data_IF_214121176855
#
_entry.id   IF_214121176855
#
_cell.length_a   1.000
_cell.length_b   1.000
_cell.length_c   1.000
_cell.angle_alpha   90.00
_cell.angle_beta   90.00
_cell.angle_gamma   90.00
#
_symmetry.space_group_name_H-M   'P 1'
#
loop_
_entity.id
_entity.type
_entity.pdbx_description
1 polymer ?
#
# COMPACT_ATOMS: atom_id res chain seq x y z
N UNK A 1 15.17 32.36 3.29
CA UNK A 1 15.44 30.84 3.61
C UNK A 1 14.80 30.21 2.89
N UNK A 2 16.10 29.36 2.47
CA UNK A 2 15.47 28.06 1.27
C UNK A 2 15.01 27.20 2.35
N UNK A 3 13.75 26.94 1.78
CA UNK A 3 12.97 26.44 2.73
C UNK A 3 12.53 25.34 1.72
N UNK A 4 13.03 23.84 2.02
CA UNK A 4 13.23 22.67 1.26
C UNK A 4 11.62 22.08 0.83
N UNK A 5 10.48 22.25 1.59
CA UNK A 5 9.48 22.07 1.37
C UNK A 5 9.26 23.18 0.16
N UNK A 6 9.04 24.26 0.11
CA UNK A 6 8.76 25.27 -1.08
C UNK A 6 9.06 24.75 -2.08
N UNK A 7 10.53 24.59 -2.38
CA UNK A 7 11.51 23.88 -3.55
C UNK A 7 10.58 22.39 -3.66
N UNK A 8 10.64 21.84 -2.90
CA UNK A 8 9.15 20.57 -3.33
C UNK A 8 7.92 20.65 -4.28
N UNK A 9 7.50 21.78 -3.66
CA UNK A 9 6.43 22.09 -3.96
C UNK A 9 6.82 23.04 -5.73
N UNK A 10 7.58 23.42 -5.73
CA UNK A 10 7.83 24.36 -6.98
C UNK A 10 8.43 23.49 -7.67
N UNK A 11 8.92 22.07 -7.52
CA UNK A 11 9.09 20.42 -8.14
C UNK A 11 8.03 19.97 -9.18
N UNK A 12 6.85 19.64 -7.82
CA UNK A 12 5.81 18.97 -8.13
C UNK A 12 5.06 19.53 -8.57
N UNK A 13 4.96 20.44 -9.32
CA UNK A 13 3.59 21.68 -10.04
C UNK A 13 4.31 21.76 -11.69
N UNK A 14 5.94 21.76 -11.29
CA UNK A 14 6.73 21.86 -12.96
C UNK A 14 6.91 20.40 -13.42
N UNK A 15 7.23 19.40 -12.29
CA UNK A 15 7.39 18.31 -12.50
C UNK A 15 6.07 17.60 -13.44
N UNK A 16 5.74 16.83 -14.77
CA UNK A 16 5.12 15.77 -15.36
C UNK A 16 4.88 14.69 -14.61
N UNK A 17 3.68 14.29 -14.33
CA UNK A 17 3.87 12.93 -13.80
C UNK A 17 3.70 12.08 -15.13
N UNK A 18 3.93 10.18 -14.19
CA UNK A 18 4.08 9.20 -14.82
C UNK A 18 2.91 9.25 -16.28
N UNK A 19 2.47 8.49 -17.36
CA UNK A 19 1.81 8.01 -18.20
C UNK A 19 0.37 7.58 -17.56
N UNK A 20 -0.54 7.94 -17.47
CA UNK A 20 -1.69 6.82 -17.31
C UNK A 20 -2.10 5.69 -18.07
N UNK A 21 -1.13 4.66 -17.67
CA UNK A 21 -1.52 3.48 -18.91
C UNK A 21 -1.32 2.55 -17.64
N UNK A 22 -0.92 1.19 -17.71
CA UNK A 22 -0.96 -0.13 -16.99
C UNK A 22 0.43 -0.58 -16.31
N UNK A 23 0.73 0.41 -16.62
CA UNK A 23 2.34 0.38 -15.95
C UNK A 23 2.58 0.81 -14.89
N UNK A 24 3.24 0.41 -13.63
CA UNK A 24 3.93 0.86 -12.16
C UNK A 24 5.21 1.27 -12.25
N UNK A 25 5.71 2.26 -11.70
CA UNK A 25 7.09 2.82 -11.76
C UNK A 25 7.88 1.54 -10.76
N UNK A 26 8.73 1.23 -10.92
CA UNK A 26 9.30 0.30 -9.73
C UNK A 26 9.39 0.84 -8.47
N UNK A 27 9.10 1.81 -8.23
CA UNK A 27 9.26 2.68 -6.78
C UNK A 27 7.74 1.94 -6.35
N UNK A 28 7.00 1.89 -6.78
CA UNK A 28 5.77 1.14 -6.36
C UNK A 28 5.45 -0.28 -6.56
N UNK A 29 5.87 -0.88 -7.85
CA UNK A 29 5.76 -2.25 -8.13
C UNK A 29 6.55 -3.18 -7.62
N UNK A 30 7.81 -2.57 -7.20
CA UNK A 30 9.07 -3.67 -6.94
C UNK A 30 9.37 -3.02 -5.49
N UNK A 31 9.70 -1.78 -4.78
CA UNK A 31 10.21 -1.10 -4.07
C UNK A 31 9.34 -0.34 -3.04
N UNK A 32 8.07 -0.38 -2.96
CA UNK A 32 6.52 0.05 -2.09
C UNK A 32 7.48 -0.15 -0.50
N UNK A 33 7.42 0.90 0.04
CA UNK A 33 7.52 0.34 1.58
C UNK A 33 6.76 -0.75 2.17
N UNK A 34 7.49 -2.30 2.61
CA UNK A 34 6.80 -2.59 3.43
C UNK A 34 7.08 -2.74 5.10
N UNK A 35 5.95 -3.01 5.67
CA UNK A 35 5.97 -3.28 6.81
C UNK A 35 6.39 -4.49 7.36
N UNK A 36 6.67 -4.87 8.60
CA UNK A 36 6.47 -6.54 9.38
C UNK A 36 7.72 -7.00 8.34
N UNK A 37 7.24 -8.33 7.78
CA UNK A 37 8.43 -9.27 7.50
C UNK A 37 9.49 -9.30 6.71
N UNK A 38 9.37 -7.82 5.68
CA UNK A 38 9.84 -6.80 4.54
C UNK A 38 9.67 -5.88 4.49
N UNK A 39 11.23 -5.45 4.32
CA UNK A 39 11.35 -4.09 3.56
C UNK A 39 10.71 -3.47 2.83
N UNK A 40 10.25 -4.38 1.81
CA UNK A 40 9.82 -4.00 0.17
C UNK A 40 8.33 -4.56 0.08
N UNK A 41 7.46 -4.33 -0.57
CA UNK A 41 6.14 -5.25 -1.50
C UNK A 41 6.13 -4.40 -2.54
N UNK A 42 5.48 -5.19 -3.25
CA UNK A 42 4.82 -4.63 -4.78
C UNK A 42 3.27 -4.34 -4.35
N UNK A 43 3.14 -3.08 -4.81
CA UNK A 43 1.54 -1.88 -4.46
C UNK A 43 0.59 -2.97 -5.46
N UNK A 44 0.91 -3.30 -6.69
CA UNK A 44 -0.30 -3.70 -7.99
C UNK A 44 -0.79 -5.32 -6.97
N UNK A 45 0.09 -6.19 -6.50
CA UNK A 45 -0.18 -7.77 -5.64
C UNK A 45 -1.14 -6.79 -4.37
N UNK A 46 -0.49 -6.03 -3.89
CA UNK A 46 -1.10 -5.54 -2.37
C UNK A 46 -2.79 -4.91 -3.17
N UNK A 47 -2.80 -4.45 -4.21
CA UNK A 47 -4.11 -4.13 -4.55
C UNK A 47 -5.33 -5.20 -5.37
N UNK A 48 -4.66 -6.06 -6.08
CA UNK A 48 -5.39 -7.33 -6.14
C UNK A 48 -5.79 -8.09 -4.59
N UNK A 49 -4.73 -8.25 -4.11
CA UNK A 49 -5.03 -9.42 -3.00
C UNK A 49 -6.10 -8.78 -1.84
N UNK A 50 -6.18 -7.08 -1.86
CA UNK A 50 -6.74 -5.98 -1.28
C UNK A 50 -8.22 -6.39 -2.16
N UNK A 51 -8.41 -6.19 -3.00
CA UNK A 51 -9.68 -6.33 -3.87
C UNK A 51 -10.70 -7.55 -3.14
N UNK A 52 -9.43 -8.56 -3.40
CA UNK A 52 -10.25 -10.04 -3.01
C UNK A 52 -10.57 -9.92 -1.60
N UNK A 53 -9.62 -9.83 -0.55
CA UNK A 53 -9.66 -9.63 1.32
C UNK A 53 -11.05 -8.76 1.15
N UNK A 54 -11.33 -7.87 0.48
CA UNK A 54 -12.55 -7.20 0.08
C UNK A 54 -13.89 -7.29 -0.07
N UNK A 55 -13.39 -8.91 -0.86
CA UNK A 55 -14.56 -9.57 -1.39
C UNK A 55 -15.45 -8.82 -2.88
N UNK A 56 -14.42 -7.54 -3.40
CA UNK A 56 -14.79 -7.09 -5.08
C UNK A 56 -15.18 -8.10 -5.76
N UNK A 57 -16.18 -8.16 -6.59
CA UNK A 57 -16.69 -9.14 -7.42
C UNK A 57 -15.57 -8.66 -8.89
N UNK A 58 -15.79 -9.40 -10.13
CA UNK A 58 -15.49 -9.37 -10.73
C UNK A 58 -15.76 -8.30 -11.94
N UNK A 59 -14.86 -7.91 -12.61
CA UNK A 59 -14.49 -6.68 -13.45
C UNK A 59 -16.00 -6.58 -14.45
N UNK A 60 -16.55 -7.96 -14.85
CA UNK A 60 -17.57 -7.83 -15.99
C UNK A 60 -18.88 -7.47 -14.53
N UNK A 61 -18.82 -8.18 -13.44
CA UNK A 61 -20.07 -7.59 -13.02
C UNK A 61 -20.05 -6.56 -12.76
N UNK A 62 -18.91 -5.39 -12.43
CA UNK A 62 -19.05 -4.35 -11.75
C UNK A 62 -19.23 -3.45 -12.54
N UNK A 63 -18.46 -3.98 -14.18
CA UNK A 63 -19.15 -2.92 -15.21
C UNK A 63 -20.26 -3.09 -15.61
N UNK A 64 -21.15 -3.98 -14.94
CA UNK A 64 -22.61 -4.23 -15.22
C UNK A 64 -23.48 -3.70 -14.05
N UNK A 65 -22.86 -3.39 -13.11
CA UNK A 65 -23.55 -2.83 -11.54
C UNK A 65 -23.84 -0.96 -11.70
N UNK A 66 -22.30 -0.65 -12.47
CA UNK A 66 -22.59 0.95 -13.35
C UNK A 66 -23.23 1.10 -14.60
N UNK A 67 -23.78 -0.38 -15.21
CA UNK A 67 -24.60 0.05 -16.31
C UNK A 67 -23.79 0.12 -17.61
N UNK A 68 -22.52 -0.11 -17.42
CA UNK A 68 -21.78 -0.52 -18.63
C UNK A 68 -21.63 -1.58 -19.22
N UNK A 69 -21.12 -1.60 -20.54
CA UNK A 69 -21.11 -2.30 -21.27
C UNK A 69 -20.58 -4.14 -20.80
N UNK A 70 -20.67 -5.29 -21.20
CA UNK A 70 -19.84 -6.04 -20.35
C UNK A 70 -18.89 -6.69 -21.50
N UNK A 71 -17.67 -6.71 -21.27
CA UNK A 71 -16.99 -7.00 -22.31
C UNK A 71 -16.78 -8.61 -22.63
N UNK A 72 -16.87 -8.88 -23.88
CA UNK A 72 -16.97 -10.17 -24.61
C UNK A 72 -15.96 -10.79 -24.68
N UNK A 73 -14.72 -10.09 -25.58
CA UNK A 73 -13.57 -10.28 -25.81
C UNK A 73 -12.32 -9.39 -24.82
N UNK A 74 -11.60 -10.02 -24.92
CA UNK A 74 -10.21 -9.21 -24.02
C UNK A 74 -9.37 -8.27 -24.69
N UNK A 75 -9.43 -8.36 -25.96
CA UNK A 75 -9.45 -7.35 -26.77
C UNK A 75 -9.82 -6.23 -26.74
N UNK A 76 -11.27 -5.91 -26.39
CA UNK A 76 -11.98 -5.03 -26.23
C UNK A 76 -12.12 -3.94 -25.09
N UNK A 77 -10.97 -4.51 -24.06
CA UNK A 77 -10.79 -4.14 -22.61
C UNK A 77 -9.87 -2.97 -22.56
N UNK A 78 -8.46 -2.71 -23.93
CA UNK A 78 -7.83 -1.40 -24.66
C UNK A 78 -7.19 -2.43 -25.84
N UNK A 79 -7.61 -2.14 -27.17
CA UNK A 79 -7.31 -2.28 -28.14
C UNK A 79 -6.16 -2.33 -28.92
N UNK A 80 -5.66 -0.97 -28.52
CA UNK A 80 -4.87 -0.26 -29.06
C UNK A 80 -3.50 -0.67 -28.00
N UNK A 81 -3.23 -1.13 -26.72
CA UNK A 81 -2.37 -1.73 -25.89
C UNK A 81 -1.97 -3.48 -26.68
N UNK A 82 -3.10 -4.17 -26.66
CA UNK A 82 -3.40 -5.19 -26.92
C UNK A 82 -3.02 -5.78 -28.40
N UNK A 83 -2.95 -4.83 -29.38
CA UNK A 83 -2.02 -4.59 -30.80
C UNK A 83 -0.59 -3.99 -30.40
N UNK A 84 -0.74 -3.70 -29.76
CA UNK A 84 1.36 -3.12 -29.66
C UNK A 84 1.83 -3.51 -28.66
N UNK A 85 1.22 -4.78 -28.12
CA UNK A 85 1.98 -5.25 -26.81
C UNK A 85 1.42 -6.91 -27.10
N UNK A 86 1.03 -7.84 -28.08
CA UNK A 86 0.40 -8.76 -28.00
C UNK A 86 0.88 -9.60 -26.83
N UNK A 87 1.97 -9.84 -26.02
CA UNK A 87 2.33 -10.35 -25.31
C UNK A 87 1.78 -10.46 -23.60
N UNK A 88 1.19 -9.48 -23.68
CA UNK A 88 0.59 -8.55 -22.05
C UNK A 88 -0.46 -9.23 -22.44
N UNK A 89 -1.34 -9.55 -23.27
CA UNK A 89 -2.60 -10.58 -23.73
C UNK A 89 -2.76 -12.14 -23.44
N UNK A 90 -1.52 -12.39 -24.20
CA UNK A 90 -1.83 -13.97 -24.04
C UNK A 90 -1.13 -14.55 -22.48
N UNK A 91 0.13 -13.37 -21.78
CA UNK A 91 0.06 -13.51 -20.18
C UNK A 91 -1.72 -13.50 -19.79
N UNK A 92 -2.15 -12.55 -19.81
CA UNK A 92 -3.48 -12.07 -19.32
C UNK A 92 -4.08 -13.05 -19.12
N UNK A 93 -4.68 -14.06 -20.85
CA UNK A 93 -5.25 -14.94 -20.98
C UNK A 93 -5.02 -16.12 -20.53
N UNK A 94 -3.99 -16.31 -20.28
CA UNK A 94 -3.24 -17.55 -19.32
C UNK A 94 -3.41 -17.50 -17.68
N UNK A 95 -2.86 -16.27 -17.07
CA UNK A 95 -3.54 -16.02 -15.94
C UNK A 95 -4.93 -16.10 -15.56
N UNK A 96 -5.50 -16.07 -15.98
CA UNK A 96 -6.97 -15.97 -15.75
C UNK A 96 -8.01 -16.77 -16.43
N UNK A 97 -7.25 -17.62 -17.00
CA UNK A 97 -7.50 -18.76 -17.68
C UNK A 97 -8.25 -18.87 -18.82
N UNK A 98 -8.48 -17.62 -19.69
CA UNK A 98 -9.10 -17.07 -20.31
C UNK A 98 -10.86 -16.74 -20.59
N UNK A 99 -10.91 -16.59 -19.01
CA UNK A 99 -12.08 -16.17 -18.10
C UNK A 99 -12.30 -14.68 -18.03
N UNK A 100 -12.96 -13.89 -18.46
CA UNK A 100 -13.03 -12.50 -18.56
C UNK A 100 -13.88 -12.30 -17.23
N UNK A 101 -14.97 -13.45 -16.87
CA UNK A 101 -15.54 -13.01 -15.19
C UNK A 101 -14.42 -13.40 -14.64
N UNK A 102 -13.24 -13.57 -14.61
CA UNK A 102 -12.38 -14.21 -13.61
C UNK A 102 -11.42 -12.85 -13.42
N UNK A 103 -11.57 -11.44 -13.82
CA UNK A 103 -10.42 -10.44 -13.87
C UNK A 103 -10.87 -9.55 -12.73
N UNK A 104 -10.01 -9.36 -11.85
CA UNK A 104 -10.09 -8.73 -10.55
C UNK A 104 -10.10 -7.10 -11.39
N UNK A 105 -11.02 -6.19 -10.33
CA UNK A 105 -11.39 -5.21 -10.97
C UNK A 105 -10.31 -3.74 -10.84
N UNK A 106 -9.38 -4.36 -10.43
CA UNK A 106 -8.05 -3.30 -10.49
C UNK A 106 -7.20 -3.66 -11.38
N UNK A 107 -6.81 -4.90 -11.95
CA UNK A 107 -6.67 -4.92 -13.27
C UNK A 107 -7.22 -4.57 -14.37
N UNK A 108 -8.75 -4.71 -14.21
CA UNK A 108 -9.71 -4.68 -15.24
C UNK A 108 -9.22 -2.69 -15.57
N UNK A 109 -9.85 -2.11 -14.31
CA UNK A 109 -9.53 -0.89 -14.83
C UNK A 109 -8.68 -0.37 -14.87
N UNK A 110 -7.11 -0.64 -14.49
CA UNK A 110 -5.72 -0.44 -14.92
C UNK A 110 -5.46 -0.50 -16.39
N UNK A 111 -6.12 -1.66 -16.95
CA UNK A 111 -6.17 -1.79 -18.48
C UNK A 111 -6.58 -1.04 -19.38
N UNK A 112 -8.16 -0.32 -18.85
CA UNK A 112 -8.48 0.40 -19.43
C UNK A 112 -8.23 1.84 -19.49
N UNK A 113 -6.96 2.01 -18.83
CA UNK A 113 -6.72 3.77 -18.86
C UNK A 113 -5.39 3.68 -19.92
N UNK A 114 -6.10 5.05 -20.61
CA UNK A 114 -5.11 5.74 -21.27
C UNK A 114 -5.26 7.25 -21.38
N UNK A 115 -3.90 7.91 -21.00
CA UNK A 115 -4.36 9.21 -21.04
C UNK A 115 -4.95 9.99 -19.41
N UNK A 116 -5.13 8.71 -18.81
CA UNK A 116 -6.40 8.84 -17.59
C UNK A 116 -6.68 7.67 -17.74
N UNK A 117 -8.00 7.63 -16.38
CA UNK A 117 -9.02 6.38 -15.67
C UNK A 117 -9.74 5.99 -16.57
N UNK A 118 -9.80 4.59 -17.12
CA UNK A 118 -10.38 3.89 -17.81
C UNK A 118 -12.04 4.24 -17.69
N UNK A 119 -12.70 3.77 -18.22
CA UNK A 119 -14.66 3.91 -18.27
C UNK A 119 -15.33 3.76 -17.22
N UNK A 120 -14.03 2.62 -16.58
CA UNK A 120 -15.28 1.75 -15.58
C UNK A 120 -14.44 2.43 -14.09
N UNK A 121 -13.63 2.82 -14.02
CA UNK A 121 -13.00 3.69 -12.79
C UNK A 121 -12.91 5.27 -13.17
N UNK A 122 -13.68 5.52 -14.38
CA UNK A 122 -13.76 7.04 -14.62
C UNK A 122 -15.36 7.29 -13.51
N UNK A 123 -16.15 6.41 -14.04
CA UNK A 123 -17.89 5.96 -13.71
C UNK A 123 -17.44 6.04 -12.27
N UNK A 124 -16.82 5.04 -11.62
CA UNK A 124 -17.01 4.78 -10.45
C UNK A 124 -16.18 5.79 -9.34
N UNK A 125 -15.67 6.78 -9.95
CA UNK A 125 -14.70 7.62 -9.06
C UNK A 125 -15.59 8.82 -9.20
N UNK A 126 -16.68 9.44 -10.59
CA UNK A 126 -17.17 10.11 -10.09
C UNK A 126 -18.74 9.73 -9.58
N UNK A 127 -19.25 9.12 -9.59
CA UNK A 127 -20.01 8.20 -8.76
C UNK A 127 -20.25 8.42 -7.13
N UNK A 128 -18.80 7.99 -6.87
CA UNK A 128 -18.55 8.25 -5.65
C UNK A 128 -18.22 9.43 -4.76
N UNK A 129 -17.38 10.28 -5.86
CA UNK A 129 -17.54 12.05 -5.90
C UNK A 129 -19.23 12.54 -5.49
N UNK A 130 -19.96 12.55 -6.48
CA UNK A 130 -21.03 13.04 -6.73
C UNK A 130 -21.98 12.75 -5.07
N UNK A 131 -21.67 11.24 -4.84
CA UNK A 131 -22.42 10.61 -3.56
C UNK A 131 -21.90 11.47 -2.51
N UNK A 132 -20.64 11.85 -1.90
CA UNK A 132 -20.10 12.26 -1.20
C UNK A 132 -20.86 13.78 -0.99
N UNK A 133 -20.50 14.56 -2.37
CA UNK A 133 -21.15 15.81 -2.57
C UNK A 133 -22.01 16.20 -1.98
N UNK A 134 -23.10 15.07 -2.61
CA UNK A 134 -24.93 15.31 -2.36
C UNK A 134 -25.40 15.37 -1.19
N UNK A 135 -24.60 13.67 -0.46
CA UNK A 135 -25.32 13.67 0.75
C UNK A 135 -24.38 14.22 1.92
N UNK A 136 -23.36 15.07 1.62
CA UNK A 136 -22.93 15.83 2.89
C UNK A 136 -23.55 17.03 3.49
N UNK A 137 -24.26 17.04 4.24
CA UNK A 137 -24.72 18.39 5.18
C UNK A 137 -24.17 19.02 5.30
N UNK A 138 -22.75 19.40 5.75
CA UNK A 138 -21.60 19.95 5.60
C UNK A 138 -20.52 20.48 4.48
N UNK A 139 -21.73 20.17 3.37
CA UNK A 139 -20.80 20.60 1.94
C UNK A 139 -21.12 22.23 1.90
N UNK A 140 -19.93 22.79 1.46
CA UNK A 140 -19.71 24.09 1.69
C UNK A 140 -20.93 24.92 0.69
N UNK A 141 -21.14 24.15 -0.33
CA UNK A 141 -21.97 24.86 -1.22
C UNK A 141 -23.49 24.42 -0.52
N UNK A 142 -23.89 23.73 0.37
CA UNK A 142 -25.38 23.71 0.87
C UNK A 142 -25.56 24.95 1.61
N UNK A 143 -26.36 25.68 0.84
CA UNK A 143 -27.08 27.17 1.75
C UNK A 143 -27.86 26.57 3.21
N UNK A 144 -28.71 25.86 2.89
CA UNK A 144 -29.30 25.27 4.40
C UNK A 144 -28.60 25.20 5.42
N UNK A 145 -27.45 24.63 5.73
CA UNK A 145 -26.97 24.33 6.55
C UNK A 145 -26.53 25.95 7.46
N UNK A 146 -26.44 26.84 6.39
CA UNK A 146 -26.12 27.93 7.37
C UNK A 146 -24.82 28.25 7.58
N UNK A 147 -23.78 27.73 7.01
CA UNK A 147 -22.28 27.84 7.47
C UNK A 147 -21.90 28.86 6.76
N UNK A 148 -21.96 29.00 5.09
CA UNK A 148 -21.90 30.18 4.27
C UNK A 148 -22.78 30.98 3.77
N UNK A 149 -22.56 32.23 3.22
CA UNK A 149 -24.17 32.74 2.48
C UNK A 149 -23.37 32.66 1.31
N UNK A 150 -24.30 32.99 0.03
CA UNK A 150 -24.18 33.12 -0.98
C UNK A 150 -23.15 33.40 -1.66
N UNK A 151 -22.45 34.51 -1.24
CA UNK A 151 -21.13 35.28 -1.49
C UNK A 151 -20.21 34.77 -0.93
N UNK A 152 -19.99 34.12 0.36
CA UNK A 152 -18.75 33.56 0.97
C UNK A 152 -18.80 32.22 -0.50
N UNK A 153 -19.69 31.55 -0.53
CA UNK A 153 -19.82 30.56 -1.65
C UNK A 153 -18.99 30.56 -2.60
N UNK A 154 -19.36 31.78 -3.37
CA UNK A 154 -18.91 32.38 -4.53
C UNK A 154 -17.29 32.63 -4.59
N UNK A 155 -17.12 33.37 -3.09
CA UNK A 155 -15.53 33.59 -2.47
C UNK A 155 -14.53 32.10 -2.98
N UNK A 156 -15.49 30.72 -1.95
CA UNK A 156 -14.99 29.78 -2.31
C UNK A 156 -14.45 29.03 -3.44
N UNK A 157 -15.49 29.33 -4.43
CA UNK A 157 -15.60 28.67 -5.32
C UNK A 157 -14.43 29.36 -6.20
N UNK A 158 -13.97 30.37 -5.91
CA UNK A 158 -13.13 30.93 -6.59
C UNK A 158 -11.43 30.61 -6.65
N UNK A 159 -11.36 30.32 -4.83
CA UNK A 159 -9.84 29.48 -4.41
C UNK A 159 -9.63 28.44 -5.44
N UNK A 160 -8.21 28.58 -5.71
CA UNK A 160 -7.52 27.37 -6.22
C UNK A 160 -6.57 26.93 -5.49
N UNK A 161 -5.81 25.91 -5.92
CA UNK A 161 -4.54 25.53 -5.04
C UNK A 161 -3.54 26.35 -5.30
N UNK A 162 -3.02 27.22 -6.37
CA UNK A 162 -2.49 28.29 -6.32
C UNK A 162 -2.20 29.21 -5.69
N UNK A 163 -3.71 29.59 -5.23
CA UNK A 163 -3.89 30.57 -4.14
C UNK A 163 -3.67 30.15 -3.21
N UNK A 164 -4.12 28.72 -2.42
CA UNK A 164 -3.58 27.93 -1.08
C UNK A 164 -1.86 28.14 -0.93
N UNK A 165 -1.73 27.83 -1.80
CA UNK A 165 0.42 27.77 -2.00
C UNK A 165 1.02 28.89 -1.74
N UNK A 166 0.56 29.83 -2.30
CA UNK A 166 1.12 31.32 -2.37
C UNK A 166 1.16 32.02 -1.48
N UNK A 167 -0.16 31.62 -0.57
CA UNK A 167 -0.83 31.91 0.70
C UNK A 167 -0.03 31.62 1.94
N UNK A 168 0.10 30.10 1.78
CA UNK A 168 0.95 29.86 3.23
C UNK A 168 2.40 29.27 2.84
N UNK A 169 2.60 30.02 1.37
CA UNK A 169 4.23 29.76 1.88
C UNK A 169 4.91 31.13 1.37
N UNK A 170 6.30 31.33 1.47
CA UNK A 170 6.81 32.42 0.72
C UNK A 170 7.16 32.36 -1.01
N UNK A 171 6.79 31.15 -1.64
CA UNK A 171 6.87 31.09 -2.74
C UNK A 171 5.84 32.72 -3.43
N UNK A 172 6.99 33.45 -4.48
CA UNK A 172 6.32 34.55 -4.63
C UNK A 172 4.94 33.86 -6.25
N UNK A 173 4.34 35.20 -6.15
CA UNK A 173 3.40 35.39 -7.26
C UNK A 173 3.96 35.07 -8.78
N UNK A 174 3.86 34.37 -9.88
CA UNK A 174 4.69 34.32 -10.94
C UNK A 174 5.48 33.09 -11.10
N UNK A 175 5.52 32.89 -9.97
CA UNK A 175 6.96 31.49 -9.75
C UNK A 175 5.75 30.18 -9.75
N UNK A 176 4.78 29.86 -10.13
CA UNK A 176 3.55 29.43 -10.28
C UNK A 176 2.47 29.45 -11.39
N UNK A 177 2.27 28.25 -12.39
CA UNK A 177 1.39 28.65 -12.91
C UNK A 177 0.07 28.54 -12.27
N UNK A 178 -1.06 29.03 -12.80
CA UNK A 178 -2.44 29.47 -12.29
C UNK A 178 -3.25 28.00 -12.12
N UNK A 179 -2.77 26.81 -13.16
CA UNK A 179 -3.72 25.68 -13.11
C UNK A 179 -2.31 24.63 -12.70
N UNK A 180 -2.20 24.42 -11.10
CA UNK A 180 -0.92 23.65 -10.43
C UNK A 180 -0.90 22.54 -10.75
N UNK A 181 -2.64 21.67 -10.98
CA UNK A 181 -2.40 20.39 -11.64
C UNK A 181 -1.99 20.09 -13.08
N UNK A 182 -2.13 21.05 -13.88
CA UNK A 182 -1.43 20.72 -15.56
C UNK A 182 -0.25 21.91 -15.81
N UNK A 183 0.46 21.02 -16.36
CA UNK A 183 1.68 21.89 -16.67
C UNK A 183 1.58 22.26 -18.36
N UNK A 184 1.22 23.39 -18.87
CA UNK A 184 1.43 23.02 -20.18
C UNK A 184 2.12 24.20 -20.85
N UNK A 185 2.95 23.84 -22.32
CA UNK A 185 3.40 24.70 -23.11
C UNK A 185 3.18 25.92 -22.39
N UNK A 186 4.58 26.90 -22.41
CA UNK A 186 4.59 28.59 -21.98
C UNK A 186 4.44 28.80 -20.73
N UNK A 187 4.10 27.62 -19.82
CA UNK A 187 3.90 27.78 -18.16
C UNK A 187 5.07 28.00 -17.57
N UNK A 188 5.74 28.52 -16.40
CA UNK A 188 7.04 28.67 -15.75
C UNK A 188 7.56 27.61 -15.28
N UNK A 189 8.72 27.65 -15.79
CA UNK A 189 9.69 26.64 -14.96
C UNK A 189 9.20 25.37 -15.59
N UNK A 190 10.00 25.22 -16.94
CA UNK A 190 9.70 23.70 -17.36
C UNK A 190 10.65 22.75 -16.90
N UNK A 191 10.23 21.67 -16.67
CA UNK A 191 11.02 20.61 -16.38
C UNK A 191 11.95 20.59 -16.93
N UNK A 192 13.20 19.97 -16.57
CA UNK A 192 14.61 19.32 -17.19
C UNK A 192 14.76 18.42 -18.86
N UNK A 193 14.19 17.41 -18.27
CA UNK A 193 13.89 16.39 -18.85
C UNK A 193 12.83 15.25 -17.73
N UNK A 194 11.73 14.11 -18.54
CA UNK A 194 11.00 13.57 -18.13
C UNK A 194 11.89 12.74 -17.04
N UNK A 195 11.73 12.41 -15.30
CA UNK A 195 12.38 11.33 -15.07
C UNK A 195 12.40 10.00 -15.33
N UNK A 196 13.85 9.38 -15.34
CA UNK A 196 13.77 7.71 -15.20
C UNK A 196 14.20 7.59 -14.06
N UNK A 197 13.57 6.01 -13.41
CA UNK A 197 14.79 5.41 -12.20
C UNK A 197 16.20 5.02 -12.53
N UNK A 198 16.21 4.99 -13.77
CA UNK A 198 17.80 4.76 -14.41
C UNK A 198 18.80 5.82 -14.11
N UNK A 199 18.37 7.21 -14.25
CA UNK A 199 19.27 8.44 -13.65
C UNK A 199 19.18 8.54 -12.05
N UNK A 200 18.49 7.98 -11.44
CA UNK A 200 18.21 8.19 -9.76
C UNK A 200 19.30 6.60 -9.50
N UNK A 201 19.13 7.52 -7.62
CA UNK A 201 20.11 6.92 -7.11
C UNK A 201 19.15 5.31 -6.94
N UNK A 202 20.24 3.79 -6.93
CA UNK A 202 19.43 2.73 -6.97
C UNK A 202 19.17 2.50 -5.90
N UNK A 203 17.37 2.20 -6.23
CA UNK A 203 16.31 2.12 -4.69
C UNK A 203 17.15 0.67 -3.58
N UNK A 204 16.85 0.57 -2.31
CA UNK A 204 17.20 -0.06 -1.62
C UNK A 204 16.50 -1.97 -1.56
N UNK A 205 17.22 -2.99 -1.54
CA UNK A 205 17.28 -3.92 -1.60
C UNK A 205 15.92 -4.33 -0.60
N UNK A 206 14.83 -5.82 -0.92
CA UNK A 206 14.48 -6.32 -0.01
C UNK A 206 15.19 -6.75 0.96
N UNK A 207 14.74 -6.46 1.71
CA UNK A 207 15.18 -7.78 3.23
C UNK A 207 14.43 -7.75 3.62
N UNK A 208 14.50 -9.49 4.44
CA UNK A 208 13.54 -9.57 5.66
C UNK A 208 13.68 -9.22 6.77
N UNK A 209 13.04 -9.20 7.83
CA UNK A 209 13.10 -8.83 9.11
C UNK A 209 12.85 -10.41 9.77
N UNK A 210 13.84 -10.77 10.31
CA UNK A 210 14.24 -11.67 11.26
C UNK A 210 14.19 -11.11 12.98
N UNK A 211 12.84 -11.16 13.46
CA UNK A 211 12.82 -10.89 15.44
C UNK A 211 13.56 -12.05 15.92
N UNK A 212 13.94 -12.87 15.52
CA UNK A 212 14.64 -13.84 16.84
C UNK A 212 15.83 -13.83 16.39
N UNK A 213 16.89 -12.91 15.65
CA UNK A 213 18.21 -12.83 15.23
C UNK A 213 18.68 -12.17 16.37
N UNK A 214 19.82 -13.06 16.77
CA UNK A 214 20.57 -12.58 18.76
C UNK A 214 20.00 -13.72 19.81
N UNK A 215 18.50 -14.11 19.93
CA UNK A 215 17.94 -14.85 20.45
C UNK A 215 18.04 -16.63 20.64
N UNK A 216 18.87 -16.66 19.48
CA UNK A 216 18.39 -18.11 19.33
C UNK A 216 19.34 -19.24 20.85
N UNK A 217 20.60 -18.34 20.79
CA UNK A 217 21.76 -19.37 21.59
C UNK A 217 20.89 -19.16 23.33
N UNK A 218 19.99 -17.96 23.88
CA UNK A 218 19.83 -18.27 25.11
C UNK A 218 18.43 -18.62 24.92
N UNK A 219 17.89 -18.84 23.79
CA UNK A 219 16.45 -19.76 24.03
C UNK A 219 16.55 -21.16 23.90
N UNK A 220 17.67 -21.88 23.42
CA UNK A 220 18.20 -23.09 23.32
C UNK A 220 18.41 -23.29 24.88
N UNK A 221 19.58 -22.48 25.66
CA UNK A 221 19.77 -22.70 26.84
C UNK A 221 18.77 -22.47 27.68
N UNK A 222 17.66 -21.68 27.38
CA UNK A 222 16.78 -21.64 28.89
C UNK A 222 15.94 -23.03 28.35
N UNK A 223 15.49 -23.57 27.10
CA UNK A 223 14.93 -25.18 27.43
C UNK A 223 15.66 -26.16 27.58
N UNK A 224 17.17 -26.22 28.02
CA UNK A 224 18.08 -26.99 28.17
C UNK A 224 17.86 -27.15 29.63
N UNK A 225 17.93 -25.54 30.43
CA UNK A 225 18.02 -25.46 31.67
C UNK A 225 16.32 -25.97 32.38
N UNK A 226 15.03 -25.48 31.73
CA UNK A 226 13.41 -25.67 31.84
C UNK A 226 13.54 -27.55 31.54
N UNK A 227 14.46 -28.31 30.83
CA UNK A 227 14.32 -29.32 31.00
C UNK A 227 15.59 -30.07 31.74
N UNK A 228 16.18 -29.49 31.81
CA UNK A 228 17.21 -30.55 32.94
C UNK A 228 17.44 -30.22 34.11
N UNK A 229 16.92 -29.26 34.54
CA UNK A 229 16.56 -28.68 36.48
C UNK A 229 15.49 -29.73 36.83
N UNK A 230 14.26 -29.93 36.16
CA UNK A 230 13.13 -31.05 37.02
C UNK A 230 14.27 -32.09 37.15
N UNK A 231 14.88 -32.63 36.03
CA UNK A 231 15.45 -34.39 36.23
C UNK A 231 16.62 -33.99 37.09
N UNK A 232 17.60 -32.68 37.23
CA UNK A 232 18.47 -32.99 38.75
C UNK A 232 18.11 -32.83 40.09
N UNK A 233 16.61 -32.47 40.23
CA UNK A 233 15.95 -32.43 41.21
C UNK A 233 15.31 -33.68 41.81
N UNK A 234 14.64 -34.42 41.09
CA UNK A 234 14.28 -35.77 40.92
C UNK A 234 15.43 -36.13 41.30
N UNK A 235 16.25 -36.65 41.28
CA UNK A 235 17.85 -37.00 41.22
C UNK A 235 18.39 -36.92 42.51
N UNK A 236 18.41 -35.28 42.60
CA UNK A 236 18.71 -35.10 44.52
C UNK A 236 17.57 -35.97 45.34
N UNK A 237 16.35 -35.42 45.05
CA UNK A 237 15.54 -35.73 45.64
C UNK A 237 15.58 -37.44 45.65
N UNK A 238 15.72 -37.95 45.02
CA UNK A 238 15.99 -39.42 45.44
C UNK A 238 17.09 -40.03 45.67
N UNK A 239 17.90 -38.84 45.77
CA UNK A 239 19.06 -39.58 46.71
C UNK A 239 19.19 -39.14 47.91
N UNK A 240 18.95 -38.40 48.56
CA UNK A 240 18.17 -37.94 50.17
C UNK A 240 17.34 -38.90 50.60
N UNK A 241 16.60 -39.77 49.48
CA UNK A 241 15.27 -40.59 50.02
C UNK A 241 16.00 -42.12 50.31
N UNK A 242 17.25 -42.37 49.68
CA UNK A 242 18.20 -43.46 49.76
C UNK A 242 18.79 -43.18 50.53
N UNK A 243 19.95 -42.04 50.95
CA UNK A 243 20.63 -42.19 51.91
C UNK A 243 19.66 -42.13 53.56
N UNK A 244 18.71 -41.14 53.62
CA UNK A 244 17.84 -41.54 54.81
C UNK A 244 17.74 -43.02 54.62
N UNK A 245 17.34 -43.70 53.99
CA UNK A 245 17.06 -44.93 54.41
C UNK A 245 18.09 -46.02 54.64
N UNK A 246 19.45 -45.51 54.04
CA UNK A 246 20.44 -46.57 54.00
C UNK A 246 20.80 -45.73 56.16
N UNK A 247 20.53 -44.77 56.28
CA UNK A 247 20.68 -44.10 57.72
C UNK A 247 19.78 -45.14 58.51
N UNK A 248 18.65 -44.98 58.48
CA UNK A 248 17.95 -45.51 58.89
C UNK A 248 18.29 -47.34 59.72
N UNK A 249 18.47 -47.67 58.01
CA UNK A 249 19.11 -49.59 58.10
C UNK A 249 20.17 -49.62 59.54
N UNK A 250 20.86 -48.66 59.08
CA UNK A 250 22.50 -49.01 59.99
C UNK A 250 21.95 -48.19 61.56
N UNK A 251 20.98 -47.46 61.84
CA UNK A 251 20.56 -46.85 63.17
C UNK A 251 20.03 -48.62 63.80
N UNK A 252 19.11 -49.01 63.06
CA UNK A 252 18.21 -50.70 63.66
C UNK A 252 19.57 -51.04 63.67
N UNK A 253 20.27 -51.46 63.14
CA UNK A 253 21.46 -52.33 63.13
C UNK A 253 21.87 -52.46 64.43
N UNK A 254 22.17 -51.29 64.74
CA UNK A 254 22.85 -50.70 65.94
C UNK A 254 22.20 -51.10 67.16
N UNK A 255 20.87 -50.76 66.83
CA UNK A 255 20.14 -50.80 68.16
C UNK A 255 19.91 -52.49 68.46
N UNK A 256 19.90 -53.22 67.13
CA UNK A 256 19.92 -54.96 67.54
C UNK A 256 21.47 -55.36 68.24
N UNK A 257 22.41 -54.29 68.24
CA UNK A 257 23.44 -54.95 68.71
C UNK A 257 23.88 -54.45 70.11
N UNK A 258 22.90 -53.54 70.59
CA UNK A 258 23.05 -52.61 72.07
C UNK A 258 22.02 -54.08 73.11
#
# INVERSE_FOLDING_TARGET
>A
THSTVEELLLGMVSQLAEREDSVLCSDVRDKLFGPMEFTRRDLGALNIMRGRDNGLPDYNTIRSHFKLHKIKNWEDINPELFKRRPDILANLKKHYKDDLNNIDVYVGGMLESYGGPGELFRTSIIDQFARIRDADRFWFENVDNGIFTEEEIEEIRRIKLYDVIVNCTNIREGHLQKNVFFWVTGDVCPQPEQLNASSLKPCNYLKGYDYFEGNEVVYIYSCVFLGFVPILCAGAGYGVVKLQNRRRRRLKIKQEEL
#
